data_IF_127880932949
#
_entry.id   IF_127880932949
#
_cell.length_a   1.000
_cell.length_b   1.000
_cell.length_c   1.000
_cell.angle_alpha   90.00
_cell.angle_beta   90.00
_cell.angle_gamma   90.00
#
_symmetry.space_group_name_H-M   'P 1'
#
loop_
_entity.id
_entity.type
_entity.pdbx_description
1 polymer ?
#
# COMPACT_ATOMS: atom_id res chain seq x y z
N UNK A 1 24.98 -56.52 15.15
CA UNK A 1 25.12 -55.61 16.42
C UNK A 1 23.60 -54.82 16.40
N UNK A 2 23.60 -55.15 17.78
CA UNK A 2 22.31 -54.40 18.14
C UNK A 2 22.40 -53.40 18.85
N UNK A 3 22.23 -52.02 18.26
CA UNK A 3 21.90 -50.69 18.52
C UNK A 3 21.38 -50.41 19.48
N UNK A 4 21.81 -49.90 21.00
CA UNK A 4 21.00 -50.06 22.51
C UNK A 4 20.91 -48.82 21.84
N UNK A 5 19.53 -48.09 22.08
CA UNK A 5 18.79 -46.88 22.09
C UNK A 5 18.97 -46.31 23.16
N UNK A 6 19.79 -45.53 23.44
CA UNK A 6 19.88 -44.15 24.91
C UNK A 6 18.18 -43.55 24.94
N UNK A 7 18.10 -43.88 26.39
CA UNK A 7 16.86 -42.69 26.57
C UNK A 7 17.29 -41.49 26.37
N UNK A 8 15.86 -40.84 25.33
CA UNK A 8 16.10 -39.45 25.50
C UNK A 8 15.62 -38.84 26.85
N UNK A 9 16.17 -38.16 27.75
CA UNK A 9 15.45 -37.71 29.12
C UNK A 9 14.99 -36.29 28.50
N UNK A 10 13.68 -36.64 28.93
CA UNK A 10 12.81 -35.15 28.52
C UNK A 10 12.80 -34.19 29.86
N UNK A 11 13.78 -33.29 30.00
CA UNK A 11 13.94 -32.20 30.77
C UNK A 11 12.24 -31.59 30.79
N UNK A 12 12.17 -31.14 32.32
CA UNK A 12 10.51 -31.10 32.13
C UNK A 12 10.72 -29.49 32.29
N UNK A 13 10.32 -28.60 31.41
CA UNK A 13 10.02 -27.36 31.29
C UNK A 13 9.43 -26.72 32.30
N UNK A 14 9.77 -25.63 33.52
CA UNK A 14 9.39 -24.95 34.66
C UNK A 14 7.84 -24.10 33.88
N UNK A 15 7.10 -24.30 34.89
CA UNK A 15 6.13 -22.83 34.82
C UNK A 15 6.21 -21.63 34.08
N UNK A 16 7.44 -21.13 34.83
CA UNK A 16 8.06 -19.84 34.87
C UNK A 16 8.36 -19.70 33.30
N UNK A 17 9.29 -20.91 32.76
CA UNK A 17 10.00 -20.81 31.14
C UNK A 17 8.57 -20.84 30.31
N UNK A 18 7.60 -21.55 30.60
CA UNK A 18 5.82 -20.90 30.04
C UNK A 18 5.62 -20.02 30.23
N UNK A 19 5.88 -19.25 31.11
CA UNK A 19 4.93 -17.84 30.98
C UNK A 19 5.83 -17.24 30.26
N UNK A 20 7.40 -16.89 30.45
CA UNK A 20 8.47 -16.08 29.44
C UNK A 20 7.86 -16.39 28.24
N UNK A 21 7.70 -17.51 27.78
CA UNK A 21 7.67 -17.64 26.15
C UNK A 21 6.62 -16.63 26.09
N UNK A 22 5.29 -17.43 26.58
CA UNK A 22 3.89 -16.41 26.27
C UNK A 22 3.89 -14.69 26.09
N UNK A 23 5.06 -14.54 27.65
CA UNK A 23 4.96 -13.15 27.42
C UNK A 23 6.21 -12.93 26.37
N UNK A 24 6.92 -13.34 25.78
CA UNK A 24 8.12 -13.20 24.20
C UNK A 24 6.70 -12.82 23.29
N UNK A 25 6.28 -13.27 22.90
CA UNK A 25 4.89 -13.76 21.91
C UNK A 25 4.22 -12.19 21.97
N UNK A 26 3.58 -12.33 23.41
CA UNK A 26 3.04 -11.16 23.63
C UNK A 26 3.58 -10.01 23.19
N UNK A 27 5.14 -9.92 23.61
CA UNK A 27 5.96 -8.55 23.50
C UNK A 27 5.50 -8.47 22.02
N UNK A 28 6.43 -9.29 21.53
CA UNK A 28 7.16 -9.13 20.02
C UNK A 28 5.89 -8.71 19.41
N UNK A 29 4.62 -9.26 19.18
CA UNK A 29 3.51 -9.59 18.49
C UNK A 29 2.81 -8.06 18.33
N UNK A 30 2.92 -7.30 20.07
CA UNK A 30 2.50 -5.71 19.86
C UNK A 30 3.63 -4.71 20.27
N UNK A 31 4.34 -5.28 19.84
CA UNK A 31 5.82 -4.18 19.62
C UNK A 31 6.26 -2.98 21.48
N UNK A 32 5.74 -4.57 22.60
CA UNK A 32 5.38 -3.76 23.63
C UNK A 32 6.89 -4.44 24.13
N UNK A 33 7.30 -3.18 24.81
CA UNK A 33 8.85 -3.98 25.20
C UNK A 33 8.84 -3.32 26.70
N UNK A 34 7.73 -3.14 27.11
CA UNK A 34 7.58 -3.44 28.84
C UNK A 34 7.30 -4.29 29.29
N UNK A 35 6.93 -5.38 27.84
CA UNK A 35 6.20 -6.72 28.61
C UNK A 35 7.89 -7.65 28.54
N UNK A 36 8.78 -6.87 27.49
CA UNK A 36 10.10 -7.63 27.77
C UNK A 36 10.40 -7.46 28.96
N UNK A 37 10.41 -6.27 29.61
CA UNK A 37 11.00 -6.02 30.95
C UNK A 37 10.43 -6.84 31.98
N UNK A 38 9.68 -7.63 31.85
CA UNK A 38 8.01 -8.89 33.03
C UNK A 38 8.88 -9.83 32.56
N UNK A 39 9.75 -10.20 31.72
CA UNK A 39 10.60 -11.87 31.41
C UNK A 39 11.29 -11.67 32.56
N UNK A 40 11.37 -13.31 33.26
CA UNK A 40 12.47 -13.15 34.51
C UNK A 40 13.51 -14.24 33.71
N UNK A 41 13.61 -14.60 32.69
CA UNK A 41 14.92 -15.48 32.26
C UNK A 41 15.36 -13.94 31.43
N UNK A 42 16.41 -13.38 31.65
CA UNK A 42 17.99 -12.45 31.22
C UNK A 42 18.21 -13.05 29.51
N UNK A 43 18.31 -13.76 29.09
CA UNK A 43 18.04 -13.93 28.06
C UNK A 43 17.28 -14.00 27.21
N UNK A 44 15.70 -14.64 27.36
CA UNK A 44 15.01 -14.50 26.25
C UNK A 44 13.97 -12.84 26.77
N UNK A 45 14.12 -12.25 27.86
CA UNK A 45 13.67 -10.62 27.88
C UNK A 45 14.93 -9.90 26.79
N UNK A 46 16.20 -10.15 26.99
CA UNK A 46 17.04 -9.73 26.05
C UNK A 46 16.69 -10.01 24.33
N UNK A 47 16.50 -10.89 24.20
CA UNK A 47 16.27 -11.54 22.47
C UNK A 47 14.52 -10.63 22.63
N UNK A 48 13.65 -11.05 23.18
CA UNK A 48 12.66 -10.50 23.23
C UNK A 48 12.36 -8.72 22.69
N UNK A 49 13.35 -8.43 23.13
CA UNK A 49 13.92 -6.40 23.21
C UNK A 49 14.31 -6.44 22.26
N UNK A 50 15.38 -6.85 21.84
CA UNK A 50 16.16 -6.47 19.93
C UNK A 50 14.73 -7.33 19.50
N UNK A 51 13.90 -8.18 18.93
CA UNK A 51 12.88 -8.57 18.43
C UNK A 51 11.66 -7.43 18.22
N UNK A 52 11.37 -6.79 19.52
CA UNK A 52 10.42 -5.65 19.28
C UNK A 52 11.27 -4.62 18.71
N UNK A 53 12.24 -4.39 19.52
CA UNK A 53 13.16 -3.25 18.30
C UNK A 53 12.97 -3.38 16.67
N UNK A 54 13.72 -4.57 16.53
CA UNK A 54 13.99 -4.56 15.03
C UNK A 54 12.06 -4.65 14.55
N UNK A 55 11.06 -5.20 14.92
CA UNK A 55 9.68 -5.20 14.54
C UNK A 55 9.52 -3.03 14.57
N UNK A 56 9.66 -2.44 15.44
CA UNK A 56 9.15 -1.16 15.92
C UNK A 56 10.28 -0.57 14.27
N UNK A 57 11.15 -0.74 14.05
CA UNK A 57 12.05 0.38 12.99
C UNK A 57 10.82 -0.25 11.74
N UNK A 58 11.09 -1.67 11.32
CA UNK A 58 9.95 -2.05 10.67
C UNK A 58 8.86 -1.48 10.07
N UNK A 59 7.94 -1.01 11.21
CA UNK A 59 6.48 -0.37 11.16
C UNK A 59 6.98 1.34 11.26
N UNK A 60 7.92 1.54 10.98
CA UNK A 60 8.26 3.14 11.07
C UNK A 60 8.88 3.32 9.96
N UNK A 61 10.22 2.48 9.57
CA UNK A 61 10.22 2.19 7.77
C UNK A 61 8.91 2.34 6.99
N UNK A 62 8.14 1.54 7.36
CA UNK A 62 6.69 0.99 6.42
C UNK A 62 6.03 2.04 6.22
N UNK A 63 6.05 2.72 7.87
CA UNK A 63 4.65 3.86 7.91
C UNK A 63 5.29 5.44 7.30
N UNK A 64 6.85 5.76 7.20
CA UNK A 64 7.45 6.45 6.21
C UNK A 64 7.94 6.50 5.57
N UNK A 65 7.57 5.06 4.65
CA UNK A 65 7.97 4.79 2.95
C UNK A 65 8.92 5.02 2.95
N UNK A 66 10.45 4.83 4.38
CA UNK A 66 11.40 4.91 4.27
C UNK A 66 12.92 3.63 3.79
N UNK A 67 12.87 3.59 2.63
CA UNK A 67 13.70 2.13 1.82
C UNK A 67 15.08 2.43 3.29
N UNK A 68 16.08 3.67 3.20
CA UNK A 68 17.00 3.61 3.97
C UNK A 68 16.82 2.92 5.28
N UNK A 69 15.75 3.03 5.85
CA UNK A 69 15.42 2.45 7.25
C UNK A 69 15.14 0.61 7.52
N UNK A 70 14.94 0.19 6.13
CA UNK A 70 15.06 -0.80 6.07
C UNK A 70 16.83 -1.46 6.30
N UNK A 71 17.65 -0.81 5.37
CA UNK A 71 19.08 -0.79 5.26
C UNK A 71 19.96 -1.06 6.91
N UNK A 72 18.94 -0.12 8.06
CA UNK A 72 19.41 -0.60 9.59
C UNK A 72 19.04 -1.28 10.47
N UNK A 73 18.64 -2.47 9.80
CA UNK A 73 17.64 -3.67 10.63
C UNK A 73 18.40 -5.06 10.09
N UNK A 74 19.10 -5.37 11.29
CA UNK A 74 20.07 -6.31 11.84
C UNK A 74 19.63 -7.62 11.01
N UNK A 75 18.44 -7.95 11.03
CA UNK A 75 17.67 -9.05 10.21
C UNK A 75 17.64 -8.93 9.25
N UNK A 76 18.53 -9.90 8.46
CA UNK A 76 18.59 -9.52 6.87
C UNK A 76 17.34 -10.18 6.74
N UNK A 77 16.51 -11.25 7.08
CA UNK A 77 15.14 -11.61 6.47
C UNK A 77 13.91 -10.70 7.30
N UNK A 78 14.33 -9.76 7.84
CA UNK A 78 12.82 -9.07 8.40
C UNK A 78 13.73 -7.70 7.34
N UNK A 79 14.70 -6.95 6.90
CA UNK A 79 15.52 -6.12 6.19
C UNK A 79 14.82 -6.04 5.11
N UNK A 80 14.83 -7.45 4.28
CA UNK A 80 13.93 -7.85 3.62
C UNK A 80 12.68 -7.51 2.83
N UNK A 81 12.22 -8.16 3.97
CA UNK A 81 10.27 -7.99 4.00
C UNK A 81 10.34 -6.76 4.32
N UNK A 82 11.05 -5.74 5.14
CA UNK A 82 10.99 -4.39 5.14
C UNK A 82 10.77 -3.47 3.67
N UNK A 83 12.24 -4.16 3.00
CA UNK A 83 12.24 -3.25 1.58
C UNK A 83 10.90 -3.87 0.61
N UNK A 84 10.34 -5.37 0.70
CA UNK A 84 8.98 -5.50 0.23
C UNK A 84 7.56 -4.36 0.10
N UNK A 85 7.64 -4.03 1.72
CA UNK A 85 6.57 -3.83 2.03
C UNK A 85 6.54 -1.97 1.49
N UNK A 86 7.86 -1.58 1.77
CA UNK A 86 8.18 -0.18 1.39
C UNK A 86 7.99 0.07 0.06
N UNK A 87 8.59 -1.14 -1.40
CA UNK A 87 8.19 0.02 -2.25
C UNK A 87 6.63 -0.87 -2.84
N UNK A 88 6.28 -1.45 -2.21
CA UNK A 88 4.65 -1.59 -2.79
C UNK A 88 3.65 -0.53 -1.99
N UNK A 89 4.48 0.25 -0.85
CA UNK A 89 3.84 1.37 -0.62
C UNK A 89 4.43 2.23 -1.39
N UNK A 90 5.44 2.51 -1.80
CA UNK A 90 5.65 3.67 -2.61
C UNK A 90 5.17 3.65 -4.16
N UNK A 91 5.29 2.34 -4.90
CA UNK A 91 4.54 2.14 -5.67
C UNK A 91 2.61 2.61 -5.56
N UNK A 92 1.88 2.38 -4.40
CA UNK A 92 0.62 3.26 -4.54
C UNK A 92 0.46 4.40 -4.04
N UNK A 93 1.76 5.26 -3.46
CA UNK A 93 2.09 6.47 -3.32
C UNK A 93 2.04 7.20 -5.03
N UNK A 94 2.72 6.62 -5.24
CA UNK A 94 3.23 7.14 -6.81
C UNK A 94 1.57 6.97 -7.93
N UNK A 95 1.64 6.44 -7.92
CA UNK A 95 0.05 5.59 -8.26
C UNK A 95 -1.35 6.51 -7.95
N UNK A 96 -1.45 7.17 -6.63
CA UNK A 96 -2.20 7.89 -5.76
C UNK A 96 -1.86 9.35 -6.65
N UNK A 97 -0.66 9.92 -6.67
CA UNK A 97 0.12 10.84 -7.04
C UNK A 97 -0.25 10.96 -8.31
N UNK A 98 -0.27 9.99 -9.01
CA UNK A 98 -0.67 10.30 -10.72
C UNK A 98 -1.75 10.39 -11.08
N UNK A 99 -2.81 9.82 -9.82
CA UNK A 99 -4.16 10.01 -10.79
C UNK A 99 -4.43 11.32 -9.51
N UNK A 100 -4.37 11.59 -8.92
CA UNK A 100 -4.51 13.46 -8.45
C UNK A 100 -3.91 14.22 -9.39
N UNK A 101 -3.12 14.01 -9.99
CA UNK A 101 -1.59 15.39 -10.48
C UNK A 101 -2.95 15.00 -12.13
N UNK A 102 -3.88 14.09 -12.65
CA UNK A 102 -4.92 13.89 -13.59
C UNK A 102 -6.07 14.51 -13.23
N UNK A 103 -6.49 14.31 -11.77
CA UNK A 103 -7.80 14.47 -12.03
C UNK A 103 -7.66 16.27 -11.60
N UNK A 104 -6.59 16.78 -11.71
CA UNK A 104 -6.09 18.32 -11.55
C UNK A 104 -6.06 19.10 -12.91
N UNK A 105 -5.48 18.29 -13.87
CA UNK A 105 -5.47 18.32 -14.94
C UNK A 105 -6.99 18.23 -15.70
N UNK A 106 -7.86 17.20 -15.56
CA UNK A 106 -9.04 17.15 -15.89
C UNK A 106 -10.07 17.84 -15.42
N UNK A 107 -9.96 18.58 -14.21
CA UNK A 107 -10.59 19.46 -13.97
C UNK A 107 -10.51 21.18 -14.77
N UNK A 108 -8.76 21.49 -15.03
CA UNK A 108 -8.69 22.50 -15.83
C UNK A 108 -9.14 22.61 -17.12
N UNK A 109 -8.82 21.55 -18.14
CA UNK A 109 -9.66 21.44 -19.02
C UNK A 109 -10.97 21.19 -19.37
N UNK A 110 -11.58 20.69 -18.30
CA UNK A 110 -13.10 20.96 -18.16
C UNK A 110 -13.81 22.41 -18.08
N UNK A 111 -13.04 23.10 -17.48
CA UNK A 111 -13.22 24.56 -16.80
C UNK A 111 -13.30 25.71 -17.64
N UNK A 112 -11.90 25.09 -19.10
CA UNK A 112 -11.46 26.11 -19.72
C UNK A 112 -11.01 25.90 -20.98
N UNK A 113 -10.83 24.93 -21.23
CA UNK A 113 -10.08 23.65 -22.64
C UNK A 113 -11.28 23.60 -23.54
N UNK A 114 -10.72 23.25 -24.85
CA UNK A 114 -11.93 22.38 -25.82
C UNK A 114 -11.11 21.24 -25.48
N UNK A 115 -11.91 20.23 -26.11
CA UNK A 115 -12.23 18.89 -26.48
C UNK A 115 -10.56 18.07 -26.85
N UNK A 116 -10.17 19.08 -28.09
CA UNK A 116 -8.74 18.57 -28.47
C UNK A 116 -7.82 18.87 -27.20
N UNK A 117 -7.65 19.58 -26.22
CA UNK A 117 -7.00 19.38 -24.82
C UNK A 117 -6.82 18.23 -24.23
N UNK A 118 -7.95 17.35 -23.84
CA UNK A 118 -8.25 16.03 -23.65
C UNK A 118 -7.29 15.13 -24.02
N UNK A 119 -6.65 15.39 -25.36
CA UNK A 119 -5.48 14.50 -25.62
C UNK A 119 -4.06 14.45 -25.24
N UNK A 120 -3.97 15.23 -24.22
CA UNK A 120 -2.43 15.41 -23.42
C UNK A 120 -3.03 14.54 -22.16
N UNK A 121 -4.29 13.79 -22.06
CA UNK A 121 -4.75 12.87 -20.61
C UNK A 121 -3.94 11.95 -21.39
N UNK A 122 -3.11 11.13 -20.25
CA UNK A 122 -2.49 9.89 -20.41
C UNK A 122 -3.01 9.12 -20.38
N UNK A 123 -3.93 8.78 -19.16
CA UNK A 123 -4.92 7.53 -18.75
C UNK A 123 -6.07 7.98 -19.77
N UNK A 124 -6.48 6.43 -20.37
CA UNK A 124 -7.63 6.47 -21.25
C UNK A 124 -8.85 6.78 -21.03
N UNK A 125 -9.18 6.59 -19.31
CA UNK A 125 -10.68 6.86 -18.81
C UNK A 125 -10.59 8.09 -18.80
N UNK A 126 -9.46 8.78 -17.98
CA UNK A 126 -9.87 10.39 -18.28
C UNK A 126 -9.64 10.92 -19.24
N UNK A 127 -9.00 10.97 -20.26
CA UNK A 127 -9.56 10.97 -21.49
C UNK A 127 -10.49 10.99 -22.01
N UNK A 128 -11.21 9.87 -22.21
CA UNK A 128 -12.29 9.72 -22.52
C UNK A 128 -13.64 10.40 -21.46
N UNK A 129 -13.39 10.18 -20.10
CA UNK A 129 -14.28 11.38 -19.59
C UNK A 129 -14.15 12.93 -19.39
N UNK A 130 -12.89 13.44 -20.05
CA UNK A 130 -12.77 15.03 -20.44
C UNK A 130 -13.85 15.02 -21.90
N UNK A 131 -13.36 14.26 -22.42
CA UNK A 131 -13.96 14.98 -23.86
C UNK A 131 -15.12 14.20 -24.07
N UNK A 132 -16.32 13.37 -23.31
CA UNK A 132 -17.77 13.44 -23.24
C UNK A 132 -18.00 14.36 -22.44
N UNK A 133 -17.53 14.88 -21.90
CA UNK A 133 -18.12 16.02 -20.70
C UNK A 133 -18.10 17.23 -21.25
N UNK A 134 -17.00 18.04 -22.19
CA UNK A 134 -16.89 19.13 -22.84
C UNK A 134 -17.47 18.80 -24.13
N UNK A 135 -17.67 17.72 -25.01
CA UNK A 135 -18.30 17.72 -26.07
C UNK A 135 -20.06 17.72 -25.65
N UNK A 136 -20.10 16.87 -24.72
CA UNK A 136 -21.29 17.00 -24.75
C UNK A 136 -21.97 18.29 -23.69
N UNK A 137 -21.11 19.22 -23.40
CA UNK A 137 -21.59 20.85 -22.42
C UNK A 137 -21.69 21.72 -23.62
N UNK A 138 -21.05 21.55 -24.47
CA UNK A 138 -20.68 22.08 -25.86
C UNK A 138 -22.10 21.98 -26.60
N UNK A 139 -22.27 20.83 -27.09
CA UNK A 139 -23.47 19.95 -27.68
C UNK A 139 -24.85 20.31 -27.37
N UNK A 140 -25.02 19.91 -25.91
CA UNK A 140 -26.19 21.42 -24.90
C UNK A 140 -26.47 22.18 -25.04
N UNK A 141 -25.14 23.18 -25.42
CA UNK A 141 -25.44 25.19 -25.59
C UNK A 141 -25.45 25.23 -26.50
N UNK A 142 -24.78 24.74 -27.76
CA UNK A 142 -25.06 24.88 -28.61
C UNK A 142 -26.28 24.17 -29.80
N UNK A 143 -26.98 23.67 -28.69
CA UNK A 143 -28.23 22.13 -29.80
C UNK A 143 -27.19 21.72 -30.86
N UNK A 144 -26.41 21.68 -31.52
CA UNK A 144 -25.29 20.65 -32.08
C UNK A 144 -25.32 19.34 -31.77
N UNK A 145 -26.17 18.33 -32.34
CA UNK A 145 -25.75 17.05 -32.08
C UNK A 145 -24.28 16.42 -32.84
N UNK A 146 -24.00 17.32 -33.54
CA UNK A 146 -22.90 16.77 -34.56
C UNK A 146 -21.46 16.67 -33.56
N UNK A 147 -21.25 17.66 -32.37
CA UNK A 147 -20.18 17.48 -31.19
C UNK A 147 -20.23 16.19 -30.74
N UNK A 148 -20.94 15.63 -30.47
CA UNK A 148 -21.03 14.25 -30.24
C UNK A 148 -20.65 13.34 -31.05
N UNK A 149 -19.88 13.48 -31.93
CA UNK A 149 -19.44 12.77 -33.41
C UNK A 149 -17.86 12.60 -32.53
N UNK A 150 -17.42 14.05 -32.16
CA UNK A 150 -16.20 14.02 -31.47
C UNK A 150 -15.40 13.17 -30.28
N UNK A 151 -16.50 12.73 -30.29
CA UNK A 151 -16.25 11.55 -28.70
C UNK A 151 -15.89 10.14 -29.31
N UNK A 152 -14.62 10.17 -28.41
CA UNK A 152 -13.85 8.63 -29.54
C UNK A 152 -14.55 7.65 -29.07
N UNK A 153 -15.65 7.44 -27.24
CA UNK A 153 -16.17 6.51 -27.20
C UNK A 153 -17.36 6.23 -27.77
N UNK A 154 -17.21 5.22 -28.44
CA UNK A 154 -18.77 4.84 -29.63
C UNK A 154 -20.43 5.20 -28.34
N UNK A 155 -20.07 4.31 -26.99
CA UNK A 155 -21.29 4.50 -26.39
C UNK A 155 -21.86 5.79 -26.05
N UNK A 156 -20.60 6.12 -25.50
CA UNK A 156 -20.36 7.54 -25.06
C UNK A 156 -20.84 8.91 -25.69
N UNK A 157 -20.64 8.65 -26.84
CA UNK A 157 -21.19 9.52 -27.94
C UNK A 157 -22.87 9.01 -28.12
N UNK A 158 -22.30 7.81 -28.14
CA UNK A 158 -24.52 7.40 -28.42
C UNK A 158 -25.15 8.29 -27.38
N UNK A 159 -24.91 8.16 -25.88
CA UNK A 159 -25.25 8.45 -24.90
C UNK A 159 -25.70 10.18 -25.48
N UNK A 160 -24.39 11.01 -25.73
CA UNK A 160 -24.50 12.65 -25.82
C UNK A 160 -25.51 12.78 -26.85
N UNK A 161 -25.86 11.97 -28.30
CA UNK A 161 -26.73 12.36 -29.17
C UNK A 161 -28.22 11.49 -28.40
N UNK A 162 -28.13 11.34 -27.86
CA UNK A 162 -29.65 10.38 -27.22
C UNK A 162 -30.03 11.35 -26.02
N UNK A 163 -29.59 12.12 -25.61
CA UNK A 163 -29.24 13.26 -24.59
C UNK A 163 -30.04 14.80 -25.03
N UNK A 164 -29.74 15.41 -26.54
CA UNK A 164 -30.26 15.95 -27.80
C UNK A 164 -31.69 16.38 -28.03
N UNK A 165 -32.53 14.56 -28.18
CA UNK A 165 -33.17 14.70 -28.53
C UNK A 165 -34.51 14.78 -27.48
#
# INVERSE_FOLDING_TARGET
IEEEATPVEFEATTLQERLDDDIVLMAVDRRNSELCETIEDTTQAKFCMEKVSEGKLLDDAVDAADIEKCEIIATSSISKRCEILVNEKLEKINEEARIAEQSELLITIESEGDGEECQGIEDENFRVQCQFNIYMTEAKASKDPSLCSKIENEELAEVCTSSLN
#
